data_IF_424605800845
#
_entry.id   IF_424605800845
#
_cell.length_a   1.000
_cell.length_b   1.000
_cell.length_c   1.000
_cell.angle_alpha   90.00
_cell.angle_beta   90.00
_cell.angle_gamma   90.00
#
_symmetry.space_group_name_H-M   'P 1'
#
loop_
_entity.id
_entity.type
_entity.pdbx_description
1 polymer ?
2 non-polymer ?
3 non-polymer ?
4 water ?
#
# COMPACT_ATOMS: atom_id res chain seq x y z
N UNK A 2 40.48 12.83 1.75
CA UNK A 2 39.96 11.57 2.28
C UNK A 2 38.83 11.02 1.38
N UNK A 3 39.08 9.85 0.76
CA UNK A 3 38.16 9.13 -0.15
C UNK A 3 36.71 9.03 0.42
N UNK A 4 35.75 9.80 -0.16
CA UNK A 4 34.34 9.80 0.26
C UNK A 4 33.56 8.66 -0.41
N UNK A 5 32.68 7.99 0.35
CA UNK A 5 31.89 6.87 -0.15
C UNK A 5 30.77 7.35 -1.06
N UNK A 6 30.86 7.00 -2.37
CA UNK A 6 29.87 7.40 -3.37
C UNK A 6 28.64 6.48 -3.38
N UNK A 7 28.58 5.43 -2.51
CA UNK A 7 27.44 4.52 -2.42
C UNK A 7 26.12 5.23 -2.11
N UNK A 8 26.13 6.28 -1.24
CA UNK A 8 24.88 6.97 -0.88
C UNK A 8 24.28 7.68 -2.10
N UNK A 9 25.14 8.40 -2.83
CA UNK A 9 24.76 9.10 -4.05
C UNK A 9 24.29 8.11 -5.15
N UNK A 10 24.94 6.93 -5.27
CA UNK A 10 24.57 5.89 -6.23
C UNK A 10 23.18 5.29 -5.85
N UNK A 11 22.95 4.99 -4.55
CA UNK A 11 21.69 4.43 -4.07
C UNK A 11 20.53 5.41 -4.27
N UNK A 12 20.77 6.71 -4.00
CA UNK A 12 19.74 7.75 -4.18
C UNK A 12 19.36 7.88 -5.66
N UNK A 13 20.38 7.91 -6.54
CA UNK A 13 20.18 8.00 -8.00
C UNK A 13 19.42 6.76 -8.52
N UNK A 14 19.76 5.57 -8.02
CA UNK A 14 19.12 4.34 -8.45
C UNK A 14 17.66 4.28 -8.05
N UNK A 15 17.33 4.71 -6.83
CA UNK A 15 15.94 4.70 -6.38
C UNK A 15 15.07 5.66 -7.17
N UNK A 16 15.59 6.86 -7.51
CA UNK A 16 14.81 7.80 -8.33
C UNK A 16 14.47 7.19 -9.70
N UNK A 17 15.42 6.43 -10.28
CA UNK A 17 15.21 5.75 -11.58
C UNK A 17 14.32 4.51 -11.41
N UNK A 18 14.49 3.72 -10.30
CA UNK A 18 13.63 2.56 -10.04
C UNK A 18 12.16 2.97 -9.86
N UNK A 19 11.93 4.17 -9.29
CA UNK A 19 10.58 4.69 -9.04
C UNK A 19 9.97 5.29 -10.31
N UNK A 20 10.74 6.09 -11.07
CA UNK A 20 10.23 6.75 -12.28
C UNK A 20 10.26 5.84 -13.52
N UNK A 21 11.19 4.86 -13.61
CA UNK A 21 11.33 3.99 -14.79
C UNK A 21 11.27 2.44 -14.49
N UNK A 22 10.96 2.06 -13.25
CA UNK A 22 10.90 0.64 -12.86
C UNK A 22 12.27 0.01 -12.68
N UNK A 23 12.39 -0.97 -11.74
CA UNK A 23 13.67 -1.65 -11.51
C UNK A 23 14.21 -2.36 -12.79
N UNK A 24 13.35 -3.09 -13.52
CA UNK A 24 13.75 -3.81 -14.75
C UNK A 24 14.18 -2.86 -15.88
N UNK A 25 13.56 -1.68 -15.95
CA UNK A 25 13.89 -0.68 -16.95
C UNK A 25 15.19 0.07 -16.68
N UNK A 26 15.62 0.15 -15.41
CA UNK A 26 16.84 0.88 -15.00
C UNK A 26 18.12 0.08 -15.32
N UNK A 27 19.18 0.80 -15.76
CA UNK A 27 20.50 0.23 -16.08
C UNK A 27 21.61 0.99 -15.31
N UNK A 28 22.85 0.44 -15.31
CA UNK A 28 23.98 1.05 -14.59
C UNK A 28 24.34 2.41 -15.23
N UNK A 29 24.45 2.54 -16.58
CA UNK A 29 24.77 3.87 -17.15
C UNK A 29 23.75 4.94 -16.77
N UNK A 30 22.45 4.61 -16.70
CA UNK A 30 21.42 5.55 -16.25
C UNK A 30 21.68 6.03 -14.81
N UNK A 31 22.10 5.11 -13.92
CA UNK A 31 22.40 5.46 -12.52
C UNK A 31 23.66 6.33 -12.48
N UNK A 32 24.65 6.03 -13.34
CA UNK A 32 25.89 6.81 -13.43
C UNK A 32 25.62 8.25 -13.87
N UNK A 33 24.70 8.45 -14.85
CA UNK A 33 24.33 9.78 -15.34
C UNK A 33 23.60 10.60 -14.26
N UNK A 34 22.60 10.02 -13.58
CA UNK A 34 21.83 10.70 -12.53
C UNK A 34 22.69 10.94 -11.28
N UNK A 35 23.66 10.04 -10.98
CA UNK A 35 24.55 10.21 -9.83
C UNK A 35 25.72 11.16 -10.14
N UNK A 36 25.93 11.52 -11.43
CA UNK A 36 27.02 12.38 -11.91
C UNK A 36 28.39 11.71 -11.62
N UNK A 37 28.50 10.40 -11.96
CA UNK A 37 29.71 9.59 -11.79
C UNK A 37 29.94 8.80 -13.09
N UNK A 38 31.13 8.21 -13.23
CA UNK A 38 31.47 7.37 -14.38
C UNK A 38 30.87 5.99 -14.19
N UNK A 39 30.54 5.30 -15.29
CA UNK A 39 29.97 3.95 -15.25
C UNK A 39 30.92 2.96 -14.54
N UNK A 40 32.21 3.11 -14.78
CA UNK A 40 33.27 2.32 -14.20
C UNK A 40 33.39 2.44 -12.70
N UNK A 41 33.12 3.65 -12.14
CA UNK A 41 33.16 3.87 -10.69
C UNK A 41 32.02 3.07 -10.01
N UNK A 42 30.83 2.97 -10.65
CA UNK A 42 29.73 2.17 -10.09
C UNK A 42 30.15 0.68 -10.07
N UNK A 43 30.78 0.21 -11.18
CA UNK A 43 31.25 -1.17 -11.28
C UNK A 43 32.41 -1.49 -10.30
N UNK A 44 33.07 -0.45 -9.72
CA UNK A 44 34.09 -0.65 -8.68
C UNK A 44 33.38 -1.08 -7.39
N UNK A 45 32.26 -0.42 -7.05
CA UNK A 45 31.49 -0.79 -5.87
C UNK A 45 30.63 -2.05 -6.07
N UNK A 46 29.93 -2.15 -7.21
CA UNK A 46 28.98 -3.23 -7.49
C UNK A 46 29.24 -3.93 -8.81
N UNK A 47 29.27 -5.26 -8.80
CA UNK A 47 29.49 -6.04 -10.01
C UNK A 47 28.39 -5.81 -11.06
N UNK A 48 27.13 -5.64 -10.62
CA UNK A 48 25.96 -5.45 -11.49
C UNK A 48 24.82 -4.77 -10.74
N UNK A 49 23.69 -4.52 -11.44
CA UNK A 49 22.49 -3.92 -10.85
C UNK A 49 21.91 -4.82 -9.71
N UNK A 50 22.02 -6.18 -9.83
CA UNK A 50 21.52 -7.10 -8.79
C UNK A 50 22.35 -6.98 -7.50
N UNK A 51 23.65 -6.71 -7.63
CA UNK A 51 24.53 -6.52 -6.48
C UNK A 51 24.21 -5.19 -5.78
N UNK A 52 24.08 -4.11 -6.60
CA UNK A 52 23.74 -2.75 -6.14
C UNK A 52 22.46 -2.78 -5.31
N UNK A 53 21.38 -3.36 -5.89
CA UNK A 53 20.07 -3.34 -5.26
C UNK A 53 20.08 -4.21 -3.99
N UNK A 54 20.87 -5.29 -3.96
CA UNK A 54 20.98 -6.17 -2.81
C UNK A 54 21.74 -5.49 -1.69
N UNK A 55 22.72 -4.65 -2.03
CA UNK A 55 23.48 -3.89 -1.07
C UNK A 55 22.56 -2.84 -0.44
N UNK A 56 21.78 -2.15 -1.29
CA UNK A 56 20.78 -1.16 -0.85
C UNK A 56 19.78 -1.82 0.13
N UNK A 57 19.22 -2.98 -0.26
CA UNK A 57 18.21 -3.68 0.55
C UNK A 57 18.77 -4.10 1.90
N UNK A 58 19.89 -4.84 1.87
CA UNK A 58 20.57 -5.36 3.06
C UNK A 58 20.91 -4.26 4.04
N UNK A 59 21.53 -3.19 3.54
CA UNK A 59 21.94 -2.07 4.40
C UNK A 59 20.74 -1.41 5.09
N UNK A 60 19.62 -1.14 4.35
CA UNK A 60 18.42 -0.52 4.93
C UNK A 60 17.76 -1.39 5.98
N UNK A 61 17.57 -2.69 5.66
CA UNK A 61 17.00 -3.64 6.60
C UNK A 61 17.83 -3.75 7.87
N UNK A 62 19.18 -3.80 7.75
CA UNK A 62 20.03 -3.87 8.93
C UNK A 62 20.02 -2.54 9.70
N UNK A 63 19.84 -1.40 9.03
CA UNK A 63 19.77 -0.14 9.79
C UNK A 63 18.42 -0.07 10.53
N UNK A 64 17.34 -0.56 9.92
CA UNK A 64 16.02 -0.62 10.59
C UNK A 64 16.04 -1.67 11.73
N UNK A 65 16.61 -2.87 11.50
CA UNK A 65 16.78 -3.86 12.53
C UNK A 65 17.47 -3.23 13.78
N UNK A 66 18.60 -2.55 13.57
CA UNK A 66 19.37 -1.86 14.62
C UNK A 66 18.53 -0.84 15.38
N UNK A 67 17.80 -0.02 14.64
CA UNK A 67 16.93 1.01 15.19
C UNK A 67 15.84 0.42 16.15
N UNK A 68 15.29 -0.78 15.84
CA UNK A 68 14.26 -1.42 16.67
C UNK A 68 14.89 -2.28 17.75
N UNK A 69 15.90 -3.11 17.43
CA UNK A 69 16.51 -4.01 18.42
C UNK A 69 17.33 -3.29 19.51
N UNK A 70 17.77 -2.06 19.25
CA UNK A 70 18.52 -1.26 20.22
C UNK A 70 17.55 -0.80 21.30
N UNK A 71 17.86 -1.11 22.57
CA UNK A 71 17.05 -0.78 23.75
C UNK A 71 15.68 -1.43 23.67
N UNK A 72 15.59 -2.63 23.02
CA UNK A 72 14.31 -3.30 22.89
C UNK A 72 13.83 -3.72 24.30
N UNK A 73 12.60 -3.33 24.73
CA UNK A 73 12.18 -3.63 26.09
C UNK A 73 11.71 -5.10 26.27
N UNK A 74 12.69 -6.00 26.33
CA UNK A 74 12.48 -7.46 26.45
C UNK A 74 11.64 -7.84 27.67
N UNK A 75 11.87 -7.22 28.84
CA UNK A 75 11.12 -7.56 30.07
C UNK A 75 9.77 -6.79 30.19
N UNK A 76 9.45 -5.89 29.26
CA UNK A 76 8.17 -5.14 29.30
C UNK A 76 7.01 -5.96 28.70
N UNK A 77 5.79 -5.44 28.80
CA UNK A 77 4.61 -6.10 28.21
C UNK A 77 4.56 -5.87 26.67
N UNK A 78 3.65 -6.57 25.94
CA UNK A 78 3.55 -6.43 24.48
C UNK A 78 3.17 -4.99 24.12
N UNK A 79 2.36 -4.26 24.96
CA UNK A 79 1.98 -2.84 24.77
C UNK A 79 3.23 -1.98 24.61
N UNK A 80 4.22 -2.16 25.50
CA UNK A 80 5.46 -1.38 25.47
C UNK A 80 6.37 -1.81 24.32
N UNK A 81 6.48 -3.10 24.10
CA UNK A 81 7.28 -3.61 23.02
C UNK A 81 6.73 -3.10 21.68
N UNK A 82 5.38 -3.04 21.56
CA UNK A 82 4.72 -2.47 20.37
C UNK A 82 5.07 -0.97 20.22
N UNK A 83 4.90 -0.23 21.32
CA UNK A 83 5.16 1.20 21.37
C UNK A 83 6.58 1.50 20.91
N UNK A 84 7.56 0.77 21.49
CA UNK A 84 8.96 0.91 21.13
C UNK A 84 9.17 0.63 19.63
N UNK A 85 8.65 -0.51 19.16
CA UNK A 85 8.80 -0.90 17.77
C UNK A 85 8.24 0.13 16.81
N UNK A 86 6.99 0.56 17.07
CA UNK A 86 6.27 1.54 16.24
C UNK A 86 7.00 2.87 16.12
N UNK A 87 7.47 3.42 17.24
CA UNK A 87 8.16 4.71 17.26
C UNK A 87 9.51 4.64 16.59
N UNK A 88 10.28 3.58 16.86
CA UNK A 88 11.58 3.38 16.23
C UNK A 88 11.42 3.15 14.71
N UNK A 89 10.35 2.45 14.30
CA UNK A 89 10.01 2.22 12.89
C UNK A 89 9.67 3.54 12.20
N UNK A 90 8.82 4.37 12.85
CA UNK A 90 8.44 5.70 12.33
C UNK A 90 9.66 6.63 12.23
N UNK A 91 10.55 6.64 13.26
CA UNK A 91 11.77 7.45 13.27
C UNK A 91 12.70 7.06 12.13
N UNK A 92 12.84 5.72 11.89
CA UNK A 92 13.70 5.25 10.81
C UNK A 92 13.11 5.70 9.47
N UNK A 93 11.79 5.48 9.26
CA UNK A 93 11.12 5.85 8.01
C UNK A 93 11.20 7.37 7.76
N UNK A 94 10.96 8.19 8.83
CA UNK A 94 11.01 9.67 8.81
C UNK A 94 12.39 10.16 8.34
N UNK A 95 13.48 9.60 8.87
CA UNK A 95 14.86 10.03 8.55
C UNK A 95 15.50 9.32 7.33
N UNK A 96 14.89 8.25 6.80
CA UNK A 96 15.42 7.49 5.66
C UNK A 96 14.25 7.24 4.70
N UNK A 97 13.60 8.34 4.31
CA UNK A 97 12.36 8.33 3.52
C UNK A 97 12.53 7.53 2.25
N UNK A 98 13.57 7.81 1.46
CA UNK A 98 13.75 7.10 0.19
C UNK A 98 13.88 5.60 0.37
N UNK A 99 14.94 5.12 1.04
CA UNK A 99 15.26 3.69 1.18
C UNK A 99 14.21 2.83 1.86
N UNK A 100 13.47 3.38 2.82
CA UNK A 100 12.47 2.63 3.58
C UNK A 100 11.33 2.17 2.67
N UNK A 101 10.76 3.09 1.89
CA UNK A 101 9.64 2.77 1.00
C UNK A 101 10.04 1.65 0.02
N UNK A 102 11.18 1.85 -0.68
CA UNK A 102 11.73 0.88 -1.62
C UNK A 102 11.89 -0.51 -0.99
N UNK A 103 12.69 -0.60 0.07
CA UNK A 103 13.07 -1.87 0.71
C UNK A 103 11.86 -2.71 1.17
N UNK A 104 10.90 -2.10 1.83
CA UNK A 104 9.76 -2.86 2.36
C UNK A 104 8.68 -3.16 1.29
N UNK A 105 8.78 -2.57 0.08
CA UNK A 105 7.90 -2.89 -1.05
C UNK A 105 8.55 -3.97 -1.96
N UNK A 106 9.87 -4.27 -1.78
CA UNK A 106 10.59 -5.26 -2.58
C UNK A 106 11.18 -6.38 -1.72
N UNK A 107 10.52 -6.70 -0.58
CA UNK A 107 11.01 -7.73 0.35
C UNK A 107 10.75 -9.16 -0.16
N UNK A 108 9.90 -9.35 -1.21
CA UNK A 108 9.64 -10.65 -1.85
C UNK A 108 10.06 -10.63 -3.34
N UNK A 109 10.90 -9.66 -3.75
CA UNK A 109 11.35 -9.54 -5.14
C UNK A 109 12.25 -10.70 -5.57
N UNK A 110 12.19 -11.02 -6.88
CA UNK A 110 12.97 -12.09 -7.50
C UNK A 110 14.49 -11.79 -7.47
N UNK A 111 14.87 -10.50 -7.50
CA UNK A 111 16.26 -10.09 -7.56
C UNK A 111 17.00 -10.21 -6.20
N UNK A 112 16.30 -10.45 -5.05
CA UNK A 112 16.99 -10.55 -3.75
C UNK A 112 17.83 -11.82 -3.66
N UNK A 113 19.11 -11.69 -3.26
CA UNK A 113 20.02 -12.83 -3.10
C UNK A 113 19.72 -13.54 -1.75
N UNK A 114 20.38 -14.67 -1.47
CA UNK A 114 20.14 -15.47 -0.25
C UNK A 114 20.37 -14.63 1.03
N UNK A 115 21.43 -13.79 1.07
CA UNK A 115 21.73 -12.98 2.24
C UNK A 115 20.65 -11.90 2.48
N UNK A 116 20.16 -11.25 1.43
CA UNK A 116 19.08 -10.26 1.57
C UNK A 116 17.86 -10.95 2.14
N UNK A 117 17.53 -12.15 1.63
CA UNK A 117 16.36 -12.88 2.12
C UNK A 117 16.57 -13.32 3.58
N UNK A 118 17.78 -13.76 3.95
CA UNK A 118 18.06 -14.21 5.33
C UNK A 118 17.99 -12.99 6.29
N UNK A 119 18.44 -11.80 5.87
CA UNK A 119 18.37 -10.60 6.69
C UNK A 119 16.91 -10.27 6.97
N UNK A 120 16.09 -10.23 5.92
CA UNK A 120 14.66 -9.93 6.00
C UNK A 120 13.88 -10.98 6.84
N UNK A 121 14.13 -12.28 6.62
CA UNK A 121 13.45 -13.36 7.33
C UNK A 121 13.82 -13.36 8.80
N UNK A 122 15.08 -13.09 9.15
CA UNK A 122 15.49 -12.97 10.53
C UNK A 122 14.82 -11.76 11.20
N UNK A 123 14.64 -10.65 10.46
CA UNK A 123 13.99 -9.43 10.97
C UNK A 123 12.49 -9.65 11.16
N UNK A 124 11.78 -10.13 10.13
CA UNK A 124 10.34 -10.30 10.23
C UNK A 124 9.97 -11.40 11.26
N UNK A 125 10.69 -12.53 11.25
CA UNK A 125 10.44 -13.63 12.16
C UNK A 125 10.50 -13.23 13.61
N UNK A 126 11.28 -12.20 13.92
CA UNK A 126 11.37 -11.68 15.27
C UNK A 126 10.00 -11.13 15.71
N UNK A 127 9.29 -10.40 14.82
CA UNK A 127 7.97 -9.84 15.15
C UNK A 127 6.89 -10.90 15.00
N UNK A 128 7.06 -11.87 14.09
CA UNK A 128 6.09 -12.96 13.94
C UNK A 128 5.93 -13.69 15.28
N UNK A 129 7.07 -14.00 15.96
CA UNK A 129 7.13 -14.69 17.25
C UNK A 129 6.39 -13.93 18.32
N UNK A 130 6.62 -12.60 18.39
CA UNK A 130 5.96 -11.77 19.41
C UNK A 130 4.46 -11.74 19.14
N UNK A 131 4.08 -11.60 17.85
CA UNK A 131 2.67 -11.55 17.47
C UNK A 131 2.01 -12.92 17.80
N UNK A 132 2.67 -14.03 17.46
CA UNK A 132 2.14 -15.36 17.76
C UNK A 132 1.96 -15.56 19.27
N UNK A 133 2.90 -15.07 20.10
CA UNK A 133 2.77 -15.14 21.56
C UNK A 133 1.57 -14.31 22.04
N UNK A 134 1.41 -13.13 21.45
CA UNK A 134 0.29 -12.27 21.79
C UNK A 134 -1.06 -12.86 21.43
N UNK A 135 -1.14 -13.55 20.27
CA UNK A 135 -2.39 -14.19 19.82
C UNK A 135 -2.75 -15.33 20.77
N UNK A 136 -1.77 -16.18 21.14
CA UNK A 136 -1.95 -17.33 22.04
C UNK A 136 -2.42 -16.89 23.43
N UNK A 137 -1.86 -15.80 23.99
CA UNK A 137 -2.26 -15.27 25.30
C UNK A 137 -3.64 -14.61 25.27
N UNK A 138 -4.24 -14.43 24.07
CA UNK A 138 -5.55 -13.83 23.91
C UNK A 138 -5.51 -12.32 23.96
N UNK A 139 -4.32 -11.72 23.79
CA UNK A 139 -4.12 -10.28 23.88
C UNK A 139 -4.28 -9.65 22.52
N UNK A 140 -3.80 -10.31 21.45
CA UNK A 140 -3.92 -9.77 20.11
C UNK A 140 -5.05 -10.46 19.38
N UNK A 141 -5.59 -9.82 18.35
CA UNK A 141 -6.65 -10.37 17.52
C UNK A 141 -6.27 -11.69 16.92
N UNK A 142 -7.16 -12.71 16.89
CA UNK A 142 -6.75 -13.98 16.28
C UNK A 142 -6.78 -13.93 14.75
N UNK A 143 -5.88 -13.14 14.16
CA UNK A 143 -5.74 -12.95 12.72
C UNK A 143 -4.48 -13.64 12.31
N UNK A 144 -4.28 -13.96 11.03
CA UNK A 144 -2.97 -14.51 10.62
C UNK A 144 -1.88 -13.50 10.96
N UNK A 145 -0.74 -13.90 11.57
CA UNK A 145 0.27 -12.90 11.96
C UNK A 145 0.68 -11.93 10.86
N UNK A 146 0.74 -12.39 9.60
CA UNK A 146 1.09 -11.52 8.47
C UNK A 146 -0.01 -10.44 8.25
N UNK A 147 -1.29 -10.75 8.55
CA UNK A 147 -2.37 -9.77 8.46
C UNK A 147 -2.19 -8.65 9.53
N UNK A 148 -1.69 -9.00 10.74
CA UNK A 148 -1.47 -7.98 11.77
C UNK A 148 -0.26 -7.10 11.43
N UNK A 149 0.77 -7.64 10.74
CA UNK A 149 1.94 -6.85 10.34
C UNK A 149 1.49 -5.83 9.28
N UNK A 150 0.65 -6.28 8.34
CA UNK A 150 0.06 -5.43 7.31
C UNK A 150 -0.78 -4.31 7.93
N UNK A 151 -1.59 -4.62 8.95
CA UNK A 151 -2.45 -3.65 9.63
C UNK A 151 -1.60 -2.54 10.25
N UNK A 152 -0.45 -2.88 10.84
CA UNK A 152 0.44 -1.91 11.49
C UNK A 152 1.28 -1.16 10.44
N UNK A 153 1.90 -1.89 9.54
CA UNK A 153 2.81 -1.34 8.54
C UNK A 153 2.17 -0.50 7.39
N UNK A 154 1.13 -1.00 6.69
CA UNK A 154 0.60 -0.29 5.50
C UNK A 154 0.10 1.12 5.79
N UNK A 155 -0.67 1.39 6.88
CA UNK A 155 -1.05 2.79 7.16
C UNK A 155 0.16 3.70 7.37
N UNK A 156 1.19 3.23 8.14
CA UNK A 156 2.42 3.98 8.44
C UNK A 156 3.15 4.34 7.14
N UNK A 157 3.41 3.31 6.31
CA UNK A 157 4.05 3.41 5.00
C UNK A 157 3.36 4.48 4.14
N UNK A 158 2.03 4.46 4.06
CA UNK A 158 1.30 5.47 3.26
C UNK A 158 1.35 6.86 3.92
N UNK A 159 1.25 6.96 5.26
CA UNK A 159 1.35 8.26 5.93
C UNK A 159 2.72 8.91 5.74
N UNK A 160 3.80 8.10 5.70
CA UNK A 160 5.14 8.61 5.41
C UNK A 160 5.13 9.22 4.00
N UNK A 161 4.54 8.51 3.00
CA UNK A 161 4.44 9.00 1.61
C UNK A 161 3.67 10.30 1.53
N UNK A 162 2.56 10.40 2.27
CA UNK A 162 1.69 11.58 2.31
C UNK A 162 2.43 12.72 3.01
N UNK A 163 3.19 12.45 4.10
CA UNK A 163 3.98 13.50 4.77
C UNK A 163 5.08 13.99 3.78
N UNK A 164 5.75 13.04 3.08
CA UNK A 164 6.81 13.34 2.10
C UNK A 164 6.31 14.25 0.97
N UNK A 165 5.01 14.22 0.59
CA UNK A 165 4.47 15.11 -0.44
C UNK A 165 4.12 16.50 0.15
N UNK A 166 4.08 16.61 1.47
CA UNK A 166 3.71 17.83 2.15
C UNK A 166 2.21 17.97 2.38
N UNK A 167 1.42 16.95 1.96
CA UNK A 167 -0.04 16.95 2.14
C UNK A 167 -0.38 16.87 3.64
N UNK A 168 0.42 16.10 4.40
CA UNK A 168 0.35 16.00 5.86
C UNK A 168 1.68 16.47 6.42
N UNK A 169 1.71 16.94 7.66
CA UNK A 169 2.95 17.42 8.27
C UNK A 169 3.25 16.63 9.53
N UNK A 170 4.52 16.27 9.71
CA UNK A 170 4.98 15.48 10.85
C UNK A 170 4.83 16.26 12.16
N UNK A 171 4.53 15.55 13.25
CA UNK A 171 4.51 16.11 14.59
C UNK A 171 4.60 14.97 15.59
N UNK A 172 5.14 15.23 16.78
CA UNK A 172 5.23 14.23 17.84
C UNK A 172 3.82 13.74 18.22
N UNK A 173 2.83 14.63 18.28
CA UNK A 173 1.45 14.27 18.60
C UNK A 173 0.79 13.40 17.49
N UNK A 174 1.13 13.64 16.19
CA UNK A 174 0.62 12.82 15.08
C UNK A 174 1.09 11.36 15.26
N UNK A 175 2.37 11.13 15.54
CA UNK A 175 2.91 9.78 15.72
C UNK A 175 2.32 9.15 16.99
N UNK A 176 2.19 9.93 18.09
CA UNK A 176 1.62 9.41 19.33
C UNK A 176 0.20 8.87 19.10
N UNK A 177 -0.61 9.61 18.33
CA UNK A 177 -1.96 9.21 17.97
C UNK A 177 -1.98 8.03 16.96
N UNK A 178 -1.08 8.02 15.97
CA UNK A 178 -1.00 6.91 15.02
C UNK A 178 -0.56 5.64 15.71
N UNK A 179 0.27 5.77 16.74
CA UNK A 179 0.73 4.62 17.48
C UNK A 179 -0.44 4.04 18.32
N UNK A 180 -1.27 4.88 18.96
CA UNK A 180 -2.41 4.41 19.75
C UNK A 180 -3.43 3.75 18.86
N UNK A 181 -3.64 4.30 17.66
CA UNK A 181 -4.54 3.75 16.65
C UNK A 181 -4.11 2.34 16.22
N UNK A 182 -2.82 2.15 15.86
CA UNK A 182 -2.26 0.85 15.46
C UNK A 182 -2.32 -0.19 16.58
N UNK A 183 -2.10 0.21 17.82
CA UNK A 183 -2.21 -0.71 18.95
C UNK A 183 -3.67 -1.15 19.10
N UNK A 184 -4.62 -0.18 19.00
CA UNK A 184 -6.05 -0.50 19.07
C UNK A 184 -6.51 -1.37 17.91
N UNK A 185 -5.84 -1.27 16.75
CA UNK A 185 -6.17 -2.10 15.59
C UNK A 185 -5.82 -3.56 15.82
N UNK A 186 -4.72 -3.87 16.51
CA UNK A 186 -4.25 -5.24 16.67
C UNK A 186 -4.64 -5.90 18.00
N UNK A 187 -5.02 -5.15 19.06
CA UNK A 187 -5.32 -5.75 20.37
C UNK A 187 -6.79 -6.17 20.51
N UNK A 188 -7.13 -6.98 21.54
CA UNK A 188 -8.52 -7.30 21.88
C UNK A 188 -8.93 -6.22 22.90
N UNK A 189 -9.98 -5.40 22.59
CA UNK A 189 -10.38 -4.27 23.45
C UNK A 189 -11.58 -4.69 24.34
N UNK B 4 -22.94 -4.08 -20.93
CA UNK B 4 -23.05 -5.05 -22.02
C UNK B 4 -21.94 -6.09 -21.96
N UNK B 5 -22.19 -7.29 -22.52
CA UNK B 5 -21.20 -8.38 -22.58
C UNK B 5 -20.04 -8.02 -23.54
N UNK B 6 -20.29 -7.14 -24.54
CA UNK B 6 -19.25 -6.68 -25.47
C UNK B 6 -18.29 -5.75 -24.72
N UNK B 7 -18.84 -4.70 -24.07
CA UNK B 7 -18.09 -3.70 -23.28
C UNK B 7 -17.26 -4.34 -22.16
N UNK B 8 -17.89 -5.26 -21.44
CA UNK B 8 -17.30 -6.00 -20.32
C UNK B 8 -16.15 -6.89 -20.81
N UNK B 9 -16.29 -7.60 -21.97
CA UNK B 9 -15.19 -8.46 -22.46
C UNK B 9 -14.01 -7.61 -22.97
N UNK B 10 -14.30 -6.41 -23.54
CA UNK B 10 -13.25 -5.47 -23.99
C UNK B 10 -12.42 -5.04 -22.76
N UNK B 11 -13.11 -4.64 -21.67
CA UNK B 11 -12.43 -4.21 -20.45
C UNK B 11 -11.64 -5.36 -19.79
N UNK B 12 -12.22 -6.57 -19.76
CA UNK B 12 -11.56 -7.75 -19.17
C UNK B 12 -10.32 -8.09 -19.97
N UNK B 13 -10.42 -8.03 -21.31
CA UNK B 13 -9.30 -8.32 -22.23
C UNK B 13 -8.21 -7.23 -22.15
N UNK B 14 -8.63 -5.96 -21.92
CA UNK B 14 -7.72 -4.83 -21.74
C UNK B 14 -6.96 -4.96 -20.40
N UNK B 15 -7.65 -5.36 -19.32
CA UNK B 15 -7.02 -5.55 -18.00
C UNK B 15 -5.93 -6.63 -18.02
N UNK B 16 -6.22 -7.80 -18.65
CA UNK B 16 -5.29 -8.93 -18.76
C UNK B 16 -4.03 -8.53 -19.54
N UNK B 17 -4.19 -7.70 -20.59
CA UNK B 17 -3.05 -7.21 -21.39
C UNK B 17 -2.27 -6.12 -20.63
N UNK B 18 -2.97 -5.21 -19.92
CA UNK B 18 -2.30 -4.16 -19.12
C UNK B 18 -1.45 -4.77 -18.00
N UNK B 19 -1.88 -5.92 -17.45
CA UNK B 19 -1.18 -6.62 -16.37
C UNK B 19 -0.01 -7.45 -16.91
N UNK B 20 -0.23 -8.21 -18.01
CA UNK B 20 0.82 -9.08 -18.58
C UNK B 20 1.79 -8.33 -19.51
N UNK B 21 1.36 -7.22 -20.17
CA UNK B 21 2.21 -6.47 -21.12
C UNK B 21 2.37 -4.95 -20.82
N UNK B 22 1.85 -4.46 -19.67
CA UNK B 22 1.92 -3.05 -19.32
C UNK B 22 0.93 -2.18 -20.10
N UNK B 23 0.45 -1.08 -19.49
CA UNK B 23 -0.49 -0.18 -20.17
C UNK B 23 0.13 0.41 -21.42
N UNK B 24 1.37 0.94 -21.33
CA UNK B 24 2.04 1.58 -22.48
C UNK B 24 2.33 0.60 -23.62
N UNK B 25 2.57 -0.68 -23.29
CA UNK B 25 2.82 -1.72 -24.29
C UNK B 25 1.58 -2.24 -25.00
N UNK B 26 0.39 -2.19 -24.34
CA UNK B 26 -0.87 -2.68 -24.91
C UNK B 26 -1.42 -1.70 -25.98
N UNK B 27 -2.08 -2.26 -27.01
CA UNK B 27 -2.68 -1.53 -28.12
C UNK B 27 -4.13 -2.00 -28.35
N UNK B 28 -4.91 -1.26 -29.17
CA UNK B 28 -6.31 -1.59 -29.46
C UNK B 28 -6.41 -2.92 -30.21
N UNK B 29 -5.60 -3.20 -31.26
CA UNK B 29 -5.70 -4.51 -31.95
C UNK B 29 -5.46 -5.68 -31.01
N UNK B 30 -4.53 -5.57 -30.05
CA UNK B 30 -4.30 -6.62 -29.04
C UNK B 30 -5.55 -6.87 -28.20
N UNK B 31 -6.28 -5.80 -27.81
CA UNK B 31 -7.51 -5.92 -27.00
C UNK B 31 -8.60 -6.54 -27.87
N UNK B 32 -8.65 -6.18 -29.18
CA UNK B 32 -9.63 -6.73 -30.13
C UNK B 32 -9.44 -8.25 -30.30
N UNK B 33 -8.18 -8.72 -30.38
CA UNK B 33 -7.86 -10.14 -30.52
C UNK B 33 -8.25 -10.94 -29.27
N UNK B 34 -7.88 -10.45 -28.07
CA UNK B 34 -8.21 -11.13 -26.80
C UNK B 34 -9.72 -11.05 -26.47
N UNK B 35 -10.42 -9.97 -26.85
CA UNK B 35 -11.85 -9.87 -26.61
C UNK B 35 -12.67 -10.56 -27.71
N UNK B 36 -12.02 -11.05 -28.82
CA UNK B 36 -12.66 -11.75 -29.95
C UNK B 36 -13.67 -10.82 -30.68
N UNK B 37 -13.23 -9.59 -30.97
CA UNK B 37 -14.00 -8.56 -31.68
C UNK B 37 -13.10 -7.91 -32.75
N UNK B 38 -13.68 -7.04 -33.56
CA UNK B 38 -12.94 -6.30 -34.58
C UNK B 38 -12.39 -5.02 -33.99
N UNK B 39 -11.20 -4.57 -34.43
CA UNK B 39 -10.62 -3.32 -33.91
C UNK B 39 -11.55 -2.12 -34.22
N UNK B 40 -12.25 -2.16 -35.38
CA UNK B 40 -13.22 -1.12 -35.74
C UNK B 40 -14.38 -1.04 -34.77
N UNK B 41 -14.83 -2.21 -34.23
CA UNK B 41 -15.92 -2.23 -33.25
C UNK B 41 -15.45 -1.57 -31.94
N UNK B 42 -14.17 -1.77 -31.53
CA UNK B 42 -13.64 -1.10 -30.34
C UNK B 42 -13.62 0.42 -30.57
N UNK B 43 -13.19 0.86 -31.77
CA UNK B 43 -13.15 2.29 -32.11
C UNK B 43 -14.57 2.93 -32.22
N UNK B 44 -15.65 2.10 -32.34
CA UNK B 44 -17.02 2.59 -32.30
C UNK B 44 -17.34 3.04 -30.85
N UNK B 45 -16.94 2.21 -29.86
CA UNK B 45 -17.15 2.54 -28.44
C UNK B 45 -16.16 3.57 -27.90
N UNK B 46 -14.86 3.41 -28.23
CA UNK B 46 -13.78 4.27 -27.70
C UNK B 46 -12.91 4.86 -28.79
N UNK B 47 -12.68 6.17 -28.73
CA UNK B 47 -11.84 6.85 -29.71
C UNK B 47 -10.39 6.32 -29.71
N UNK B 48 -9.86 5.97 -28.53
CA UNK B 48 -8.49 5.49 -28.34
C UNK B 48 -8.35 4.70 -27.04
N UNK B 49 -7.13 4.18 -26.78
CA UNK B 49 -6.82 3.45 -25.55
C UNK B 49 -7.01 4.34 -24.30
N UNK B 50 -6.70 5.65 -24.38
CA UNK B 50 -6.89 6.51 -23.22
C UNK B 50 -8.40 6.69 -22.89
N UNK B 51 -9.28 6.69 -23.91
CA UNK B 51 -10.73 6.78 -23.70
C UNK B 51 -11.25 5.49 -23.05
N UNK B 52 -10.70 4.31 -23.47
CA UNK B 52 -11.05 2.99 -22.95
C UNK B 52 -10.68 2.89 -21.48
N UNK B 53 -9.44 3.26 -21.14
CA UNK B 53 -8.93 3.14 -19.77
C UNK B 53 -9.63 4.16 -18.82
N UNK B 54 -10.16 5.29 -19.35
CA UNK B 54 -10.89 6.28 -18.55
C UNK B 54 -12.35 5.84 -18.40
N UNK B 55 -12.93 5.12 -19.39
CA UNK B 55 -14.29 4.57 -19.26
C UNK B 55 -14.24 3.45 -18.23
N UNK B 56 -13.24 2.56 -18.32
CA UNK B 56 -13.02 1.48 -17.37
C UNK B 56 -12.86 2.07 -15.92
N UNK B 57 -11.87 2.98 -15.71
CA UNK B 57 -11.65 3.59 -14.38
C UNK B 57 -12.94 4.22 -13.79
N UNK B 58 -13.60 5.11 -14.56
CA UNK B 58 -14.82 5.81 -14.16
C UNK B 58 -15.97 4.85 -13.78
N UNK B 59 -16.27 3.88 -14.66
CA UNK B 59 -17.33 2.91 -14.41
C UNK B 59 -17.07 2.14 -13.12
N UNK B 60 -15.80 1.69 -12.90
CA UNK B 60 -15.39 0.99 -11.66
C UNK B 60 -15.59 1.88 -10.42
N UNK B 61 -15.23 3.16 -10.51
CA UNK B 61 -15.38 4.08 -9.39
C UNK B 61 -16.85 4.31 -9.06
N UNK B 62 -17.67 4.50 -10.08
CA UNK B 62 -19.10 4.69 -9.88
C UNK B 62 -19.76 3.39 -9.42
N UNK B 63 -19.23 2.21 -9.79
CA UNK B 63 -19.76 0.94 -9.29
C UNK B 63 -19.41 0.82 -7.81
N UNK B 64 -18.16 1.15 -7.44
CA UNK B 64 -17.78 1.14 -6.03
C UNK B 64 -18.65 2.18 -5.27
N UNK B 65 -18.85 3.39 -5.86
CA UNK B 65 -19.68 4.43 -5.24
C UNK B 65 -21.14 3.94 -5.12
N UNK B 66 -21.71 3.33 -6.17
CA UNK B 66 -23.06 2.77 -6.10
C UNK B 66 -23.13 1.72 -4.99
N UNK B 67 -22.20 0.74 -4.95
CA UNK B 67 -22.14 -0.33 -3.94
C UNK B 67 -22.18 0.18 -2.52
N UNK B 68 -21.40 1.21 -2.21
CA UNK B 68 -21.38 1.75 -0.87
C UNK B 68 -22.61 2.64 -0.66
N UNK B 69 -22.95 3.52 -1.61
CA UNK B 69 -24.09 4.44 -1.44
C UNK B 69 -25.47 3.73 -1.46
N UNK B 70 -25.55 2.51 -2.05
CA UNK B 70 -26.80 1.74 -2.07
C UNK B 70 -27.05 1.19 -0.69
N UNK B 71 -28.23 1.48 -0.14
CA UNK B 71 -28.68 1.08 1.21
C UNK B 71 -27.76 1.65 2.27
N UNK B 72 -27.18 2.85 2.01
CA UNK B 72 -26.28 3.47 2.99
C UNK B 72 -27.12 3.82 4.25
N UNK B 73 -26.72 3.35 5.44
CA UNK B 73 -27.56 3.57 6.62
C UNK B 73 -27.39 4.98 7.20
N UNK B 74 -28.02 5.95 6.54
CA UNK B 74 -27.98 7.39 6.88
C UNK B 74 -28.44 7.66 8.33
N UNK B 75 -29.51 7.00 8.79
CA UNK B 75 -30.05 7.25 10.15
C UNK B 75 -29.35 6.38 11.22
N UNK B 76 -28.43 5.48 10.86
CA UNK B 76 -27.70 4.64 11.84
C UNK B 76 -26.53 5.41 12.46
N UNK B 77 -25.89 4.79 13.46
CA UNK B 77 -24.73 5.39 14.11
C UNK B 77 -23.47 5.22 13.22
N UNK B 78 -22.36 5.85 13.65
CA UNK B 78 -21.07 5.83 12.97
C UNK B 78 -20.57 4.39 12.80
N UNK B 79 -20.80 3.58 13.82
CA UNK B 79 -20.40 2.17 13.87
C UNK B 79 -21.00 1.38 12.73
N UNK B 80 -22.31 1.58 12.49
CA UNK B 80 -23.02 0.89 11.42
C UNK B 80 -22.66 1.42 10.04
N UNK B 81 -22.55 2.74 9.92
CA UNK B 81 -22.15 3.35 8.64
C UNK B 81 -20.77 2.86 8.25
N UNK B 82 -19.88 2.71 9.25
CA UNK B 82 -18.54 2.19 9.02
C UNK B 82 -18.61 0.72 8.55
N UNK B 83 -19.36 -0.10 9.30
CA UNK B 83 -19.53 -1.51 9.02
C UNK B 83 -20.04 -1.71 7.60
N UNK B 84 -21.10 -0.96 7.22
CA UNK B 84 -21.67 -1.00 5.88
C UNK B 84 -20.61 -0.64 4.83
N UNK B 85 -19.92 0.48 5.03
CA UNK B 85 -18.92 0.95 4.09
C UNK B 85 -17.83 -0.07 3.89
N UNK B 86 -17.26 -0.57 5.00
CA UNK B 86 -16.17 -1.53 5.02
C UNK B 86 -16.49 -2.82 4.29
N UNK B 87 -17.66 -3.41 4.57
CA UNK B 87 -18.08 -4.67 3.96
C UNK B 87 -18.41 -4.51 2.50
N UNK B 88 -19.10 -3.44 2.12
CA UNK B 88 -19.42 -3.15 0.72
C UNK B 88 -18.13 -2.89 -0.06
N UNK B 89 -17.14 -2.21 0.56
CA UNK B 89 -15.82 -1.95 -0.04
C UNK B 89 -15.07 -3.25 -0.25
N UNK B 90 -15.04 -4.11 0.76
CA UNK B 90 -14.39 -5.42 0.67
C UNK B 90 -15.08 -6.32 -0.37
N UNK B 91 -16.42 -6.33 -0.41
CA UNK B 91 -17.23 -7.12 -1.36
C UNK B 91 -16.97 -6.67 -2.79
N UNK B 92 -16.88 -5.33 -3.02
CA UNK B 92 -16.58 -4.81 -4.34
C UNK B 92 -15.20 -5.27 -4.78
N UNK B 93 -14.21 -5.14 -3.92
CA UNK B 93 -12.84 -5.51 -4.25
C UNK B 93 -12.75 -6.99 -4.52
N UNK B 94 -13.32 -7.74 -3.63
CA UNK B 94 -13.32 -9.19 -3.72
C UNK B 94 -13.86 -9.68 -5.09
N UNK B 95 -15.00 -9.12 -5.55
CA UNK B 95 -15.65 -9.53 -6.82
C UNK B 95 -15.16 -8.81 -8.07
N UNK B 96 -14.36 -7.75 -7.94
CA UNK B 96 -13.83 -6.98 -9.08
C UNK B 96 -12.38 -6.76 -8.86
N UNK B 97 -11.63 -7.84 -8.58
CA UNK B 97 -10.22 -7.76 -8.17
C UNK B 97 -9.38 -7.05 -9.23
N UNK B 98 -9.52 -7.45 -10.52
CA UNK B 98 -8.75 -6.86 -11.61
C UNK B 98 -9.11 -5.39 -11.72
N UNK B 99 -10.42 -5.09 -11.73
CA UNK B 99 -10.88 -3.70 -11.74
C UNK B 99 -10.44 -2.98 -10.49
N UNK B 100 -10.54 -3.64 -9.31
CA UNK B 100 -10.12 -3.09 -8.03
C UNK B 100 -8.63 -2.85 -8.02
N UNK B 101 -7.83 -3.89 -8.30
CA UNK B 101 -6.37 -3.77 -8.38
C UNK B 101 -5.96 -2.77 -9.47
N UNK B 102 -6.69 -2.75 -10.61
CA UNK B 102 -6.40 -1.82 -11.69
C UNK B 102 -6.72 -0.37 -11.27
N UNK B 103 -7.95 -0.12 -10.80
CA UNK B 103 -8.39 1.20 -10.33
C UNK B 103 -7.50 1.67 -9.18
N UNK B 104 -7.25 0.79 -8.19
CA UNK B 104 -6.36 1.07 -7.05
C UNK B 104 -4.95 1.46 -7.52
N UNK B 105 -4.44 0.81 -8.59
CA UNK B 105 -3.10 1.06 -9.11
C UNK B 105 -3.02 2.32 -10.02
N UNK B 106 -4.16 2.95 -10.42
CA UNK B 106 -4.10 4.06 -11.37
C UNK B 106 -4.93 5.30 -10.95
N UNK B 107 -5.13 5.55 -9.63
CA UNK B 107 -5.87 6.73 -9.14
C UNK B 107 -5.18 8.04 -9.46
N UNK B 108 -3.83 8.03 -9.56
CA UNK B 108 -3.04 9.22 -9.81
C UNK B 108 -2.27 9.11 -11.14
N UNK B 109 -2.74 8.23 -12.07
CA UNK B 109 -2.09 8.06 -13.37
C UNK B 109 -2.23 9.29 -14.26
N UNK B 110 -1.21 9.49 -15.13
CA UNK B 110 -1.15 10.62 -16.07
C UNK B 110 -2.24 10.55 -17.15
N UNK B 111 -2.70 9.33 -17.50
CA UNK B 111 -3.73 9.14 -18.52
C UNK B 111 -5.15 9.48 -18.03
N UNK B 112 -5.35 9.69 -16.68
CA UNK B 112 -6.68 10.03 -16.14
C UNK B 112 -7.15 11.39 -16.63
N UNK B 113 -8.43 11.46 -17.01
CA UNK B 113 -9.04 12.71 -17.50
C UNK B 113 -9.74 13.45 -16.35
N UNK B 114 -10.23 14.68 -16.62
CA UNK B 114 -10.89 15.53 -15.62
C UNK B 114 -12.11 14.84 -14.98
N UNK B 115 -12.94 14.12 -15.78
CA UNK B 115 -14.12 13.44 -15.27
C UNK B 115 -13.73 12.27 -14.34
N UNK B 116 -12.69 11.49 -14.70
CA UNK B 116 -12.19 10.39 -13.85
C UNK B 116 -11.72 10.95 -12.49
N UNK B 117 -11.05 12.11 -12.50
CA UNK B 117 -10.59 12.77 -11.27
C UNK B 117 -11.76 13.36 -10.46
N UNK B 118 -12.77 13.94 -11.12
CA UNK B 118 -13.93 14.50 -10.43
C UNK B 118 -14.77 13.37 -9.80
N UNK B 119 -14.88 12.19 -10.46
CA UNK B 119 -15.61 11.06 -9.92
C UNK B 119 -14.93 10.59 -8.62
N UNK B 120 -13.62 10.41 -8.67
CA UNK B 120 -12.82 9.97 -7.53
C UNK B 120 -12.84 10.98 -6.35
N UNK B 121 -12.69 12.28 -6.63
CA UNK B 121 -12.68 13.32 -5.60
C UNK B 121 -14.07 13.46 -4.93
N UNK B 122 -15.15 13.34 -5.73
CA UNK B 122 -16.52 13.36 -5.20
C UNK B 122 -16.79 12.11 -4.31
N UNK B 123 -16.19 10.97 -4.64
CA UNK B 123 -16.31 9.74 -3.86
C UNK B 123 -15.56 9.88 -2.51
N UNK B 124 -14.27 10.33 -2.54
CA UNK B 124 -13.41 10.58 -1.36
C UNK B 124 -14.07 11.58 -0.38
N UNK B 125 -14.50 12.72 -0.91
CA UNK B 125 -15.14 13.80 -0.17
C UNK B 125 -16.37 13.39 0.61
N UNK B 126 -17.10 12.38 0.13
CA UNK B 126 -18.27 11.86 0.83
C UNK B 126 -17.85 11.27 2.20
N UNK B 127 -16.73 10.54 2.24
CA UNK B 127 -16.23 9.95 3.48
C UNK B 127 -15.50 10.99 4.31
N UNK B 128 -14.87 12.01 3.69
CA UNK B 128 -14.21 13.09 4.45
C UNK B 128 -15.21 13.77 5.37
N UNK B 129 -16.40 14.08 4.83
CA UNK B 129 -17.44 14.77 5.57
C UNK B 129 -17.97 13.90 6.72
N UNK B 130 -18.14 12.57 6.53
CA UNK B 130 -18.58 11.69 7.63
C UNK B 130 -17.50 11.63 8.69
N UNK B 131 -16.24 11.51 8.28
CA UNK B 131 -15.11 11.44 9.20
C UNK B 131 -15.03 12.76 10.00
N UNK B 132 -15.14 13.90 9.31
CA UNK B 132 -15.12 15.22 9.99
C UNK B 132 -16.27 15.34 11.00
N UNK B 133 -17.47 14.84 10.67
CA UNK B 133 -18.61 14.84 11.60
C UNK B 133 -18.32 13.92 12.80
N UNK B 134 -17.71 12.77 12.55
CA UNK B 134 -17.34 11.83 13.60
C UNK B 134 -16.30 12.40 14.55
N UNK B 135 -15.32 13.15 14.02
CA UNK B 135 -14.25 13.76 14.82
C UNK B 135 -14.87 14.85 15.73
N UNK B 136 -15.74 15.71 15.16
CA UNK B 136 -16.41 16.81 15.88
C UNK B 136 -17.31 16.29 17.00
N UNK B 137 -18.07 15.20 16.77
CA UNK B 137 -18.93 14.60 17.80
C UNK B 137 -18.11 13.86 18.90
N UNK B 138 -16.80 13.71 18.70
CA UNK B 138 -15.95 13.02 19.66
C UNK B 138 -16.06 11.50 19.51
N UNK B 139 -16.60 11.05 18.33
CA UNK B 139 -16.83 9.64 17.97
C UNK B 139 -15.57 8.96 17.36
N UNK B 140 -14.70 9.74 16.66
CA UNK B 140 -13.48 9.26 16.02
C UNK B 140 -12.26 9.97 16.57
N UNK B 141 -11.08 9.35 16.37
CA UNK B 141 -9.79 9.92 16.79
C UNK B 141 -9.59 11.28 16.22
N UNK B 142 -9.10 12.27 16.98
CA UNK B 142 -8.86 13.60 16.39
C UNK B 142 -7.56 13.61 15.54
N UNK B 143 -7.52 12.78 14.47
CA UNK B 143 -6.44 12.67 13.50
C UNK B 143 -6.86 13.43 12.25
N UNK B 144 -5.92 13.84 11.35
CA UNK B 144 -6.34 14.47 10.09
C UNK B 144 -7.23 13.50 9.32
N UNK B 145 -8.40 13.92 8.77
CA UNK B 145 -9.29 12.94 8.10
C UNK B 145 -8.60 12.04 7.07
N UNK B 146 -7.62 12.57 6.33
CA UNK B 146 -6.90 11.78 5.32
C UNK B 146 -6.08 10.65 6.02
N UNK B 147 -5.59 10.88 7.26
CA UNK B 147 -4.87 9.85 8.00
C UNK B 147 -5.82 8.71 8.40
N UNK B 148 -7.09 9.01 8.74
CA UNK B 148 -8.05 7.95 9.08
C UNK B 148 -8.49 7.15 7.86
N UNK B 149 -8.54 7.77 6.66
CA UNK B 149 -8.90 7.05 5.43
C UNK B 149 -7.79 6.07 5.13
N UNK B 150 -6.54 6.53 5.26
CA UNK B 150 -5.35 5.71 5.04
C UNK B 150 -5.36 4.50 5.99
N UNK B 151 -5.68 4.74 7.27
CA UNK B 151 -5.70 3.69 8.30
C UNK B 151 -6.69 2.59 7.93
N UNK B 152 -7.86 2.95 7.39
CA UNK B 152 -8.90 2.01 6.99
C UNK B 152 -8.57 1.34 5.64
N UNK B 153 -8.25 2.16 4.65
CA UNK B 153 -8.04 1.69 3.29
C UNK B 153 -6.73 0.91 3.03
N UNK B 154 -5.55 1.40 3.44
CA UNK B 154 -4.28 0.73 3.05
C UNK B 154 -4.17 -0.72 3.50
N UNK B 155 -4.53 -1.10 4.76
CA UNK B 155 -4.49 -2.52 5.12
C UNK B 155 -5.39 -3.38 4.21
N UNK B 156 -6.64 -2.91 3.93
CA UNK B 156 -7.62 -3.62 3.09
C UNK B 156 -7.06 -3.85 1.68
N UNK B 157 -6.61 -2.76 1.05
CA UNK B 157 -5.99 -2.74 -0.27
C UNK B 157 -4.88 -3.79 -0.37
N UNK B 158 -3.96 -3.82 0.62
CA UNK B 158 -2.87 -4.79 0.61
C UNK B 158 -3.38 -6.23 0.87
N UNK B 159 -4.36 -6.42 1.76
CA UNK B 159 -4.90 -7.76 2.01
C UNK B 159 -5.61 -8.33 0.77
N UNK B 160 -6.29 -7.48 -0.04
CA UNK B 160 -6.89 -7.92 -1.29
C UNK B 160 -5.78 -8.43 -2.21
N UNK B 161 -4.66 -7.68 -2.34
CA UNK B 161 -3.50 -8.07 -3.16
C UNK B 161 -2.90 -9.39 -2.71
N UNK B 162 -2.78 -9.57 -1.39
CA UNK B 162 -2.21 -10.78 -0.77
C UNK B 162 -3.18 -11.95 -0.98
N UNK B 163 -4.53 -11.73 -0.87
CA UNK B 163 -5.51 -12.79 -1.14
C UNK B 163 -5.41 -13.17 -2.64
N UNK B 164 -5.33 -12.16 -3.53
CA UNK B 164 -5.21 -12.37 -4.98
C UNK B 164 -3.98 -13.21 -5.39
N UNK B 165 -2.88 -13.17 -4.62
CA UNK B 165 -1.71 -14.02 -4.91
C UNK B 165 -1.90 -15.45 -4.36
N UNK B 166 -2.90 -15.65 -3.51
CA UNK B 166 -3.16 -16.94 -2.88
C UNK B 166 -2.40 -17.14 -1.59
N UNK B 167 -1.60 -16.12 -1.17
CA UNK B 167 -0.82 -16.19 0.07
C UNK B 167 -1.77 -16.23 1.28
N UNK B 168 -2.88 -15.48 1.20
CA UNK B 168 -3.97 -15.49 2.18
C UNK B 168 -5.23 -15.95 1.46
N UNK B 169 -6.19 -16.50 2.20
CA UNK B 169 -7.44 -16.97 1.58
C UNK B 169 -8.63 -16.25 2.23
N UNK B 170 -9.59 -15.86 1.38
CA UNK B 170 -10.78 -15.15 1.83
C UNK B 170 -11.66 -16.02 2.72
N UNK B 171 -12.33 -15.40 3.69
CA UNK B 171 -13.32 -16.05 4.54
C UNK B 171 -14.18 -14.96 5.19
N UNK B 172 -15.44 -15.30 5.53
CA UNK B 172 -16.33 -14.36 6.20
C UNK B 172 -15.73 -13.92 7.54
N UNK B 173 -15.04 -14.87 8.21
CA UNK B 173 -14.38 -14.70 9.50
C UNK B 173 -13.20 -13.72 9.42
N UNK B 174 -12.46 -13.77 8.31
CA UNK B 174 -11.34 -12.88 8.05
C UNK B 174 -11.83 -11.43 7.90
N UNK B 175 -12.86 -11.19 7.08
CA UNK B 175 -13.40 -9.83 6.88
C UNK B 175 -14.02 -9.30 8.17
N UNK B 176 -14.66 -10.18 8.95
CA UNK B 176 -15.27 -9.80 10.19
C UNK B 176 -14.16 -9.31 11.13
N UNK B 177 -13.03 -10.06 11.19
CA UNK B 177 -11.87 -9.68 12.01
C UNK B 177 -11.23 -8.38 11.55
N UNK B 178 -11.13 -8.19 10.24
CA UNK B 178 -10.51 -7.01 9.65
C UNK B 178 -11.39 -5.80 9.83
N UNK B 179 -12.72 -5.97 9.79
CA UNK B 179 -13.63 -4.86 9.97
C UNK B 179 -13.58 -4.37 11.45
N UNK B 180 -13.56 -5.29 12.43
CA UNK B 180 -13.51 -4.94 13.85
C UNK B 180 -12.20 -4.21 14.17
N UNK B 181 -11.12 -4.67 13.56
CA UNK B 181 -9.78 -4.08 13.71
C UNK B 181 -9.76 -2.62 13.18
N UNK B 182 -10.27 -2.40 11.97
CA UNK B 182 -10.34 -1.06 11.36
C UNK B 182 -11.21 -0.09 12.16
N UNK B 183 -12.32 -0.56 12.71
CA UNK B 183 -13.17 0.28 13.54
C UNK B 183 -12.43 0.68 14.82
N UNK B 184 -11.73 -0.29 15.45
CA UNK B 184 -10.94 -0.03 16.65
C UNK B 184 -9.78 0.92 16.38
N UNK B 185 -9.26 0.90 15.15
CA UNK B 185 -8.17 1.78 14.75
C UNK B 185 -8.62 3.25 14.71
N UNK B 186 -9.85 3.53 14.25
CA UNK B 186 -10.30 4.91 14.04
C UNK B 186 -11.18 5.50 15.18
N UNK B 187 -11.76 4.66 16.07
CA UNK B 187 -12.64 5.19 17.11
C UNK B 187 -11.95 5.59 18.36
N UNK B 188 -12.69 6.42 19.12
CA UNK B 188 -12.31 7.01 20.39
C UNK B 188 -12.49 5.95 21.49
N UNK B 189 -11.38 5.58 22.15
CA UNK B 189 -11.33 4.58 23.23
C UNK B 189 -10.74 5.25 24.49
X LIG C 1 9.97 -2.37 -9.25
X LIG D 1 0.99 0.19 -1.51
X LIG D 1 0.46 0.77 -2.86
X LIG D 1 0.38 -1.22 -1.22
X LIG D 1 2.54 0.04 -1.57
X LIG D 1 0.59 1.21 -0.40
#
# INVERSE_FOLDING_TARGET
GMAKNKQEDIFDAAMQLFAERGYDGTTIPMIAEKAKVGAGTIYRYFENKEALVNSLFSKSMLQLSEMIKTDFPVEANIREQFSHTYNRLFEFARNNVDAFLFTNSHCDSYFLDEQSKKIFDDFIGFFMNIIEDGIVKGLLRPLPPVALIIIVYQPLEKLIKVIATGQLEYSKELVKELEESSWNAIRII
GXAKNKQEDIFDAAMQLFAERGYDGTTIPMIAEKAKVGAGTIYRYFENKEALVNSLFSKSMLQLSEMIKTDFPVEANIREQFSHTYNRLFEFARNNVDAFLFTNSHCDSYFLDEQSKKIFDDFIGFFMNIIEDGIVKGLLRPLPPVALIIIVYQPLEKLIKVIATGQLEYSKELVKELEESSWNAIRII
CL CL
PO4 P O1 O2 O3 O4
#
